data_IF_015098127689
#
_entry.id   IF_015098127689
#
_cell.length_a   1.000
_cell.length_b   1.000
_cell.length_c   1.000
_cell.angle_alpha   90.00
_cell.angle_beta   90.00
_cell.angle_gamma   90.00
#
_symmetry.space_group_name_H-M   'P 1'
#
loop_
_entity.id
_entity.type
_entity.pdbx_description
1 polymer ?
#
# COMPACT_ATOMS: atom_id res chain seq x y z
N UNK A 1 -27.85 -23.04 3.73
CA UNK A 1 -26.91 -21.58 3.74
C UNK A 1 -26.43 -20.94 4.85
N UNK A 2 -24.73 -22.08 4.68
CA UNK A 2 -23.99 -21.63 6.03
C UNK A 2 -23.36 -19.99 6.32
N UNK A 3 -23.81 -19.12 6.88
CA UNK A 3 -23.34 -17.93 6.71
C UNK A 3 -21.57 -18.02 7.76
N UNK A 4 -20.63 -18.44 6.73
CA UNK A 4 -19.55 -18.60 6.99
C UNK A 4 -18.95 -17.60 7.77
N UNK A 5 -18.42 -17.74 8.86
CA UNK A 5 -18.46 -16.68 9.96
C UNK A 5 -17.25 -16.06 9.32
N UNK A 6 -16.94 -14.81 8.49
CA UNK A 6 -16.59 -14.34 7.02
C UNK A 6 -14.98 -14.11 7.74
N UNK A 7 -13.70 -14.11 8.26
CA UNK A 7 -13.02 -13.47 8.98
C UNK A 7 -11.43 -13.36 8.10
N UNK A 8 -10.71 -12.14 8.27
CA UNK A 8 -9.65 -12.09 7.06
C UNK A 8 -8.76 -12.89 6.61
N UNK A 9 -8.35 -14.43 7.16
CA UNK A 9 -7.68 -15.32 6.49
C UNK A 9 -8.33 -15.76 5.42
N UNK A 10 -9.93 -15.90 5.35
CA UNK A 10 -9.98 -15.76 4.22
C UNK A 10 -10.14 -15.19 3.04
N UNK A 11 -10.12 -13.84 3.15
CA UNK A 11 -9.35 -12.95 2.25
C UNK A 11 -7.62 -13.79 1.39
N UNK A 12 -6.86 -13.87 2.48
CA UNK A 12 -5.57 -14.34 2.13
C UNK A 12 -5.43 -15.91 2.01
N UNK A 13 -6.13 -16.40 1.99
CA UNK A 13 -5.91 -18.07 2.19
C UNK A 13 -7.00 -18.99 1.51
N UNK A 14 -8.11 -17.95 0.72
CA UNK A 14 -9.08 -18.87 0.50
C UNK A 14 -9.02 -18.66 -1.44
N UNK A 15 -9.09 -19.39 -2.27
CA UNK A 15 -8.76 -19.37 -3.54
C UNK A 15 -9.87 -18.83 -3.97
N UNK A 16 -10.93 -19.01 -3.95
CA UNK A 16 -12.67 -18.79 -4.59
C UNK A 16 -13.30 -18.45 -3.62
N UNK A 17 -13.52 -16.77 -3.25
CA UNK A 17 -14.10 -16.25 -2.53
C UNK A 17 -15.51 -15.74 -3.74
N UNK A 18 -17.33 -15.83 -3.24
CA UNK A 18 -17.75 -15.39 -4.01
C UNK A 18 -17.65 -13.41 -3.98
N UNK A 19 -17.65 -12.98 -4.80
CA UNK A 19 -18.05 -11.31 -4.75
C UNK A 19 -18.80 -10.96 -3.41
N UNK A 20 -20.22 -11.49 -3.41
CA UNK A 20 -20.87 -10.91 -2.13
C UNK A 20 -19.69 -11.14 -1.22
N UNK A 21 -19.04 -12.34 -0.41
CA UNK A 21 -18.36 -12.66 0.77
C UNK A 21 -17.21 -11.66 0.16
N UNK A 22 -16.33 -10.92 -0.77
CA UNK A 22 -15.62 -9.74 -0.34
C UNK A 22 -15.92 -8.72 -0.05
N UNK A 23 -17.51 -8.60 -0.85
CA UNK A 23 -17.76 -7.16 -0.27
C UNK A 23 -18.38 -6.87 1.12
N UNK A 24 -18.64 -7.98 1.80
CA UNK A 24 -19.14 -7.90 3.34
C UNK A 24 -17.34 -7.54 3.68
N UNK A 25 -16.60 -7.82 3.49
CA UNK A 25 -15.43 -6.94 4.54
C UNK A 25 -15.24 -5.36 4.24
N UNK A 26 -15.91 -5.00 3.70
CA UNK A 26 -16.07 -3.64 2.59
C UNK A 26 -17.48 -2.38 3.55
N UNK A 27 -16.46 -1.65 4.50
CA UNK A 27 -17.83 -0.75 4.69
C UNK A 27 -17.83 0.52 4.36
N UNK A 28 -18.73 1.56 4.53
CA UNK A 28 -18.91 2.86 3.79
C UNK A 28 -18.26 3.74 4.65
N UNK A 29 -17.95 4.57 4.53
CA UNK A 29 -16.84 5.40 5.66
C UNK A 29 -18.14 7.07 5.22
N UNK A 30 -18.13 7.77 6.18
CA UNK A 30 -18.58 9.10 6.29
C UNK A 30 -18.03 10.14 4.75
N UNK A 31 -17.24 9.58 4.72
CA UNK A 31 -16.68 9.99 3.02
C UNK A 31 -17.32 9.99 1.98
N UNK A 32 -17.86 10.73 1.23
CA UNK A 32 -18.40 10.50 -0.15
C UNK A 32 -17.37 9.62 -1.11
N UNK A 33 -17.68 8.16 -1.72
CA UNK A 33 -17.10 7.76 -2.73
C UNK A 33 -16.10 6.91 -1.74
N UNK A 34 -15.80 6.97 -0.49
CA UNK A 34 -14.78 6.32 0.32
C UNK A 34 -15.18 5.27 0.97
N UNK A 35 -14.81 4.17 0.64
CA UNK A 35 -15.13 2.87 1.70
C UNK A 35 -13.55 2.22 1.97
N UNK A 36 -13.48 1.66 2.84
CA UNK A 36 -12.77 1.19 3.69
C UNK A 36 -13.07 -0.38 4.03
N UNK A 37 -11.78 -1.24 3.75
CA UNK A 37 -11.34 -2.62 4.68
C UNK A 37 -10.66 -2.25 5.29
N UNK A 38 -11.04 -2.26 6.16
CA UNK A 38 -10.18 -2.49 8.03
C UNK A 38 -9.03 -3.27 8.35
N UNK A 39 -8.29 -3.09 8.38
CA UNK A 39 -7.03 -3.74 9.24
C UNK A 39 -7.63 -4.50 10.39
N UNK A 40 -7.73 -5.40 10.76
CA UNK A 40 -7.51 -5.68 12.12
C UNK A 40 -6.85 -6.18 12.89
N UNK A 41 -6.39 -6.30 14.18
CA UNK A 41 -5.41 -6.82 15.12
C UNK A 41 -4.79 -8.66 14.84
N UNK A 42 -6.04 -8.89 14.01
CA UNK A 42 -5.40 -10.85 13.49
C UNK A 42 -4.73 -10.87 12.24
N UNK A 43 -4.68 -9.59 11.61
CA UNK A 43 -3.65 -9.55 10.50
C UNK A 43 -2.19 -10.00 10.91
N UNK A 44 -2.08 -9.39 12.01
CA UNK A 44 -0.19 -10.16 12.58
C UNK A 44 -0.28 -11.23 12.79
N UNK A 45 -1.43 -12.22 13.03
CA UNK A 45 -1.31 -13.80 12.55
C UNK A 45 -1.12 -14.34 12.01
N UNK A 46 -2.13 -13.72 10.93
CA UNK A 46 -2.34 -14.43 9.88
C UNK A 46 -1.16 -14.67 9.20
N UNK A 47 0.12 -13.69 9.49
CA UNK A 47 1.37 -13.78 8.67
C UNK A 47 1.72 -15.33 8.55
N UNK A 48 1.70 -16.14 9.90
CA UNK A 48 1.97 -17.44 10.44
C UNK A 48 0.94 -18.56 9.77
N UNK A 49 -0.02 -18.23 9.79
CA UNK A 49 -1.07 -19.30 9.04
C UNK A 49 -1.22 -18.65 7.15
N UNK A 50 -0.89 -18.12 6.63
CA UNK A 50 -0.52 -18.08 5.63
C UNK A 50 0.52 -18.77 5.16
N UNK A 51 1.56 -18.37 5.92
CA UNK A 51 2.60 -19.22 5.75
C UNK A 51 3.23 -20.61 5.83
N UNK A 52 2.46 -21.13 6.79
CA UNK A 52 2.30 -22.74 6.94
C UNK A 52 1.48 -23.32 6.03
N UNK A 53 0.08 -22.69 5.46
CA UNK A 53 -0.19 -23.47 4.81
C UNK A 53 0.03 -22.99 2.96
N UNK A 54 1.02 -22.23 2.92
CA UNK A 54 1.88 -21.90 1.54
C UNK A 54 2.96 -23.23 1.40
N UNK A 55 3.24 -23.69 2.54
CA UNK A 55 3.83 -24.66 3.03
C UNK A 55 2.64 -26.31 2.57
N UNK A 56 1.60 -26.27 3.15
CA UNK A 56 1.01 -27.40 3.20
C UNK A 56 0.97 -27.41 1.82
N UNK A 57 0.17 -26.49 1.10
CA UNK A 57 -0.29 -26.01 -0.32
C UNK A 57 0.29 -27.27 -1.72
N UNK A 58 2.01 -27.19 -1.62
CA UNK A 58 2.51 -28.44 -2.52
C UNK A 58 2.36 -27.52 -3.94
N UNK A 59 2.58 -26.43 -3.91
CA UNK A 59 2.99 -25.33 -4.84
C UNK A 59 1.68 -24.68 -5.07
N UNK A 60 0.42 -24.44 -4.43
CA UNK A 60 -0.07 -23.52 -4.64
C UNK A 60 -0.03 -22.21 -4.36
N UNK A 61 0.10 -21.50 -5.30
CA UNK A 61 0.48 -19.68 -5.43
C UNK A 61 -0.50 -18.77 -4.03
N UNK A 62 -0.44 -18.82 -2.92
CA UNK A 62 -1.53 -18.31 -1.99
C UNK A 62 -0.89 -16.90 -2.01
N UNK A 63 0.07 -16.38 -2.35
CA UNK A 63 0.28 -15.30 -2.60
C UNK A 63 -0.32 -13.96 -3.45
N UNK A 64 -1.06 -14.75 -4.16
CA UNK A 64 -2.04 -14.48 -5.62
C UNK A 64 -3.87 -14.47 -5.18
N UNK A 65 -3.69 -15.02 -3.89
CA UNK A 65 -5.17 -14.99 -3.78
C UNK A 65 -6.02 -13.89 -3.04
N UNK A 66 -5.58 -13.01 -2.63
CA UNK A 66 -5.70 -11.82 -2.12
C UNK A 66 -5.83 -10.79 -3.53
N UNK A 67 -4.84 -10.84 -4.89
CA UNK A 67 -5.07 -10.41 -6.28
C UNK A 67 -6.59 -10.91 -6.86
N UNK A 68 -6.78 -12.41 -6.75
CA UNK A 68 -7.76 -12.90 -7.32
C UNK A 68 -9.29 -12.22 -6.38
N UNK A 69 -9.26 -12.42 -4.94
CA UNK A 69 -9.91 -12.34 -4.58
C UNK A 69 -10.45 -10.25 -4.76
N UNK A 70 -9.75 -9.60 -4.57
CA UNK A 70 -9.45 -8.19 -5.09
C UNK A 70 -9.93 -7.96 -6.50
N UNK A 71 -9.77 -8.98 -7.33
CA UNK A 71 -10.08 -8.45 -8.85
C UNK A 71 -11.99 -9.02 -9.10
N UNK A 72 -12.42 -9.27 -8.14
CA UNK A 72 -14.02 -9.93 -7.70
C UNK A 72 -14.50 -8.40 -7.86
N UNK A 73 -13.96 -7.65 -6.91
CA UNK A 73 -14.80 -6.29 -6.53
C UNK A 73 -14.12 -5.08 -7.49
N UNK A 74 -12.77 -5.25 -8.45
CA UNK A 74 -12.84 -4.25 -9.15
C UNK A 74 -12.80 -3.44 -10.40
N UNK A 75 -13.67 -3.98 -10.53
CA UNK A 75 -15.13 -3.08 -11.57
C UNK A 75 -16.57 -2.67 -10.89
N UNK A 76 -16.34 -2.04 -9.00
CA UNK A 76 -17.37 -1.51 -8.26
C UNK A 76 -16.06 -0.13 -7.97
N UNK A 77 -14.56 -0.08 -7.85
CA UNK A 77 -14.71 0.77 -7.63
C UNK A 77 -13.58 1.74 -8.77
N UNK A 78 -13.25 2.85 -8.87
CA UNK A 78 -11.90 3.73 -9.77
C UNK A 78 -11.04 3.15 -9.18
N UNK A 79 -10.65 3.10 -8.05
CA UNK A 79 -8.77 2.81 -7.26
C UNK A 79 -9.36 1.85 -6.34
N UNK A 80 -8.22 1.37 -5.75
CA UNK A 80 -8.20 -0.01 -4.71
C UNK A 80 -6.77 0.65 -4.34
N UNK A 81 -6.75 1.31 -3.21
CA UNK A 81 -5.29 1.60 -2.59
C UNK A 81 -5.39 0.48 -1.27
N UNK A 82 -4.27 -0.41 -1.67
CA UNK A 82 -3.45 -0.86 -0.52
C UNK A 82 -2.34 -0.19 0.19
N UNK A 83 -2.60 0.31 1.55
CA UNK A 83 -1.70 0.91 2.46
C UNK A 83 -0.42 0.00 3.16
N UNK A 84 0.66 -0.44 3.31
CA UNK A 84 1.28 -1.64 3.83
C UNK A 84 1.83 -0.63 4.56
N UNK A 85 2.69 -2.14 5.76
CA UNK A 85 3.43 -1.84 6.61
C UNK A 85 5.21 -1.46 5.80
N UNK A 86 5.95 -1.15 6.60
CA UNK A 86 6.95 -1.14 6.05
C UNK A 86 8.00 -1.91 6.37
N UNK A 87 7.90 -3.19 7.22
CA UNK A 87 8.40 -4.39 6.92
C UNK A 87 7.93 -5.40 5.74
N UNK A 88 9.22 -5.82 5.67
CA UNK A 88 8.88 -7.37 4.55
C UNK A 88 8.26 -8.19 5.51
N UNK A 89 6.77 -8.44 4.99
CA UNK A 89 6.16 -9.56 5.77
C UNK A 89 5.41 -10.82 4.54
N UNK A 90 4.85 -11.79 4.96
CA UNK A 90 4.28 -12.29 3.78
C UNK A 90 2.77 -11.51 3.39
N UNK A 91 2.19 -10.74 4.40
CA UNK A 91 1.15 -9.62 3.88
C UNK A 91 1.41 -8.77 3.04
N UNK A 92 2.58 -7.95 2.78
CA UNK A 92 3.50 -7.28 2.44
C UNK A 92 3.33 -8.04 0.58
N UNK A 93 4.05 -8.99 0.53
CA UNK A 93 4.42 -9.94 -0.57
C UNK A 93 2.77 -9.92 -1.10
N UNK A 94 2.29 -10.40 -0.16
CA UNK A 94 0.54 -10.70 -0.93
C UNK A 94 -0.30 -8.96 -1.30
N UNK A 95 0.18 -8.61 -1.10
CA UNK A 95 -0.53 -6.90 -1.66
C UNK A 95 0.67 -6.85 -2.48
N UNK A 96 1.66 -7.12 -2.76
CA UNK A 96 2.38 -6.29 -3.79
C UNK A 96 2.11 -7.07 -4.99
N UNK A 97 1.76 -8.37 -5.02
CA UNK A 97 0.93 -9.62 -5.61
C UNK A 97 -0.02 -9.14 -6.21
N UNK A 98 -0.93 -8.27 -5.45
CA UNK A 98 -2.50 -7.66 -5.64
C UNK A 98 -2.19 -6.83 -6.58
N UNK A 99 -1.34 -5.92 -6.47
CA UNK A 99 -1.12 -4.19 -6.81
C UNK A 99 -1.28 -4.63 -8.02
N UNK A 100 -1.76 -3.32 -8.94
CA UNK A 100 -0.85 -3.52 -10.74
C UNK A 100 -0.10 -2.08 -10.95
N UNK A 101 0.01 -1.31 -9.61
CA UNK A 101 0.82 0.13 -9.47
C UNK A 101 1.40 -0.25 -8.14
N UNK A 102 2.37 0.38 -8.45
CA UNK A 102 3.41 0.69 -6.79
C UNK A 102 3.59 2.16 -6.42
N UNK A 103 3.53 2.52 -5.50
CA UNK A 103 4.14 4.15 -5.27
C UNK A 103 4.95 4.31 -4.27
N UNK A 104 6.12 4.80 -3.88
CA UNK A 104 6.37 4.54 -2.74
C UNK A 104 6.86 6.37 -2.07
N UNK A 105 6.47 6.80 -0.91
CA UNK A 105 6.78 7.73 -0.43
C UNK A 105 8.52 7.21 0.40
N UNK A 106 9.34 8.37 0.29
CA UNK A 106 10.90 8.06 0.58
C UNK A 106 11.03 9.41 1.73
N UNK A 107 11.98 9.32 2.61
CA UNK A 107 12.42 10.23 3.75
C UNK A 107 13.70 10.92 3.04
N UNK A 108 14.14 11.98 3.55
CA UNK A 108 15.35 12.08 3.17
C UNK A 108 16.54 11.57 4.34
N UNK A 109 16.70 10.70 3.95
CA UNK A 109 17.78 9.64 4.37
C UNK A 109 18.33 8.25 3.76
N UNK A 110 19.56 7.53 4.34
CA UNK A 110 20.29 7.28 3.29
C UNK A 110 19.53 5.73 3.61
N UNK A 111 18.37 5.25 4.26
CA UNK A 111 18.02 4.20 4.93
C UNK A 111 16.99 4.02 3.54
N UNK A 112 16.39 4.85 3.75
CA UNK A 112 15.25 4.98 2.35
C UNK A 112 15.79 4.38 1.15
N UNK A 113 16.99 4.33 1.02
CA UNK A 113 17.92 3.83 -0.77
C UNK A 113 17.58 2.57 -0.56
N UNK A 114 18.50 1.61 0.35
CA UNK A 114 18.54 0.63 0.22
C UNK A 114 16.97 -0.45 0.76
N UNK A 115 16.03 0.35 1.50
CA UNK A 115 15.00 -0.01 1.12
C UNK A 115 14.08 -0.26 -0.10
N UNK A 116 14.33 1.03 -0.86
CA UNK A 116 14.01 1.44 -2.65
C UNK A 116 14.28 0.04 -3.30
N UNK A 117 15.76 -0.03 -3.10
CA UNK A 117 16.11 -1.17 -4.31
C UNK A 117 15.93 -2.57 -3.69
N UNK A 118 15.96 -2.52 -2.45
CA UNK A 118 15.46 -4.12 -2.22
C UNK A 118 13.76 -4.37 -2.50
N UNK A 119 12.59 -2.98 -2.72
CA UNK A 119 11.50 -3.24 -3.10
C UNK A 119 11.76 -3.09 -4.66
N UNK A 120 12.71 -3.09 -5.60
CA UNK A 120 12.92 -3.23 -7.12
C UNK A 120 13.35 -4.88 -7.11
N UNK A 121 13.87 -5.74 -6.67
CA UNK A 121 13.96 -6.56 -6.82
C UNK A 121 13.12 -7.74 -6.06
N UNK A 122 12.36 -7.30 -5.32
CA UNK A 122 11.39 -7.77 -4.93
C UNK A 122 10.00 -7.92 -5.79
N UNK A 123 9.85 -6.71 -6.74
CA UNK A 123 9.09 -6.73 -8.02
C UNK A 123 9.77 -7.37 -8.77
N UNK A 124 10.54 -7.35 -9.43
CA UNK A 124 11.09 -8.53 -10.38
C UNK A 124 11.06 -10.17 -10.14
N UNK A 125 11.27 -10.07 -9.06
CA UNK A 125 10.94 -11.55 -8.40
C UNK A 125 9.77 -11.80 -8.45
N UNK A 126 8.87 -11.20 -7.65
CA UNK A 126 7.35 -11.72 -8.54
C UNK A 126 6.79 -11.15 -9.33
N UNK A 127 6.87 -10.62 -10.16
CA UNK A 127 6.85 -10.39 -11.83
C UNK A 127 7.10 -11.82 -12.67
N UNK A 128 8.61 -12.08 -12.15
CA UNK A 128 9.08 -12.98 -12.70
C UNK A 128 8.66 -14.59 -12.31
N UNK A 129 8.51 -14.69 -11.13
CA UNK A 129 8.08 -15.93 -10.26
C UNK A 129 6.64 -16.37 -10.91
N UNK A 130 5.55 -15.13 -10.88
CA UNK A 130 4.00 -15.43 -11.19
C UNK A 130 3.36 -14.80 -12.43
N UNK A 131 4.36 -14.64 -13.40
CA UNK A 131 4.12 -13.94 -14.57
C UNK A 131 3.33 -12.71 -14.43
N UNK A 132 3.12 -11.67 -13.58
CA UNK A 132 2.60 -10.21 -13.24
C UNK A 132 3.21 -9.43 -14.06
N UNK A 133 2.33 -8.10 -14.19
CA UNK A 133 3.03 -6.88 -14.95
C UNK A 133 2.72 -5.59 -13.81
N UNK A 134 3.11 -5.71 -12.66
CA UNK A 134 3.27 -5.18 -11.88
C UNK A 134 4.32 -4.24 -12.12
N UNK A 135 3.86 -2.90 -12.09
CA UNK A 135 4.64 -1.42 -12.54
C UNK A 135 4.74 -0.50 -11.53
N UNK A 136 6.32 -0.59 -10.95
CA UNK A 136 6.78 0.51 -10.45
C UNK A 136 6.38 2.31 -11.29
N UNK A 137 5.50 2.55 -10.04
CA UNK A 137 5.38 3.99 -10.89
C UNK A 137 5.98 5.55 -10.52
N UNK A 138 6.12 4.92 -9.10
CA UNK A 138 6.72 6.17 -8.82
C UNK A 138 7.30 6.41 -7.49
N UNK A 139 8.18 7.45 -7.05
CA UNK A 139 8.54 7.55 -5.59
C UNK A 139 8.17 9.31 -5.75
N UNK A 140 7.97 9.72 -4.25
CA UNK A 140 8.12 11.54 -4.26
C UNK A 140 8.84 10.92 -2.43
N UNK A 141 9.39 12.77 -2.12
CA UNK A 141 9.87 12.79 -0.94
C UNK A 141 8.66 12.83 -0.08
N UNK A 142 8.74 12.55 1.33
CA UNK A 142 7.87 12.84 2.33
C UNK A 142 8.94 13.61 3.45
N UNK A 143 8.03 14.23 4.31
CA UNK A 143 8.15 14.74 5.81
C UNK A 143 9.61 15.39 5.64
N UNK A 144 9.65 16.37 4.43
CA UNK A 144 10.75 17.31 4.32
C UNK A 144 10.66 18.53 5.57
N UNK A 145 11.74 18.37 6.25
CA UNK A 145 12.33 19.44 7.14
C UNK A 145 12.88 20.77 6.33
N UNK A 146 11.57 21.53 4.97
CA UNK A 146 12.44 22.53 5.17
C UNK A 146 13.77 22.61 3.60
N UNK A 147 14.07 23.21 2.63
CA UNK A 147 15.25 23.13 1.90
C UNK A 147 16.17 23.26 2.34
N UNK A 148 16.91 22.16 3.04
CA UNK A 148 18.33 21.96 3.32
C UNK A 148 18.88 21.55 2.15
N UNK A 149 20.55 21.31 3.19
CA UNK A 149 21.36 21.14 1.43
C UNK A 149 21.10 19.86 1.09
N UNK A 150 21.18 18.72 1.73
CA UNK A 150 20.96 17.44 2.07
C UNK A 150 19.34 17.26 1.33
N UNK A 151 18.60 17.91 1.86
CA UNK A 151 17.84 17.73 0.79
C UNK A 151 17.27 18.03 -0.76
N UNK A 152 18.32 19.00 -0.71
CA UNK A 152 18.34 19.68 -2.42
C UNK A 152 19.62 17.94 -3.05
N UNK A 153 20.33 18.01 -2.64
CA UNK A 153 21.15 16.50 -3.22
C UNK A 153 20.23 15.49 -3.06
N UNK A 154 19.96 15.27 -2.36
CA UNK A 154 19.41 13.85 -2.87
C UNK A 154 17.86 14.22 -3.64
N UNK A 155 17.01 15.48 -3.34
CA UNK A 155 16.54 15.33 -4.93
C UNK A 155 16.85 15.79 -6.43
N UNK A 156 17.88 16.00 -6.03
CA UNK A 156 18.34 15.89 -7.54
C UNK A 156 18.81 14.66 -8.04
N UNK A 157 19.59 13.44 -7.24
CA UNK A 157 19.81 12.40 -7.05
C UNK A 157 18.82 11.52 -7.17
N UNK A 158 17.69 11.30 -6.89
CA UNK A 158 16.34 10.80 -7.20
C UNK A 158 15.90 11.15 -8.53
N UNK A 159 15.90 12.54 -9.34
CA UNK A 159 15.53 12.97 -10.39
C UNK A 159 16.60 12.14 -11.62
N UNK A 160 17.66 12.10 -11.52
CA UNK A 160 18.71 11.67 -11.97
C UNK A 160 18.76 10.10 -12.33
N UNK A 161 18.19 9.42 -11.33
CA UNK A 161 18.08 8.23 -10.96
C UNK A 161 16.76 7.56 -11.66
N UNK A 162 15.87 8.45 -11.27
CA UNK A 162 14.49 8.01 -11.43
C UNK A 162 13.96 8.60 -12.58
N UNK A 163 14.36 9.93 -13.31
CA UNK A 163 13.78 10.26 -14.28
C UNK A 163 12.17 10.94 -14.26
N UNK A 164 11.23 10.35 -14.88
CA UNK A 164 9.81 10.25 -15.10
C UNK A 164 8.80 9.75 -13.79
N UNK A 165 9.76 8.60 -13.02
CA UNK A 165 9.29 8.02 -12.35
C UNK A 165 9.65 8.46 -10.88
N UNK A 166 10.40 9.98 -11.04
CA UNK A 166 10.30 10.95 -9.62
C UNK A 166 9.56 11.80 -9.42
N UNK A 167 8.34 11.79 -8.78
CA UNK A 167 7.19 13.09 -8.29
C UNK A 167 8.18 13.73 -8.28
N UNK A 168 7.83 15.13 -9.13
CA UNK A 168 8.36 16.11 -8.57
C UNK A 168 8.20 17.34 -7.29
N UNK A 169 6.61 16.69 -6.60
CA UNK A 169 6.01 16.77 -5.31
C UNK A 169 6.68 16.46 -4.05
N UNK A 170 6.72 17.28 -2.89
CA UNK A 170 7.32 16.31 -1.68
C UNK A 170 6.80 17.70 -0.71
N UNK A 171 6.24 16.20 -0.01
CA UNK A 171 5.52 16.61 1.16
C UNK A 171 6.39 16.99 2.02
N UNK A 172 5.77 18.37 2.86
CA UNK A 172 6.82 18.85 3.99
C UNK A 172 6.38 18.18 5.27
N UNK A 173 7.25 18.59 6.23
CA UNK A 173 6.83 18.48 7.62
C UNK A 173 5.78 19.02 8.07
N UNK A 174 4.71 18.81 9.02
CA UNK A 174 3.62 20.37 9.10
C UNK A 174 2.93 18.87 10.47
N UNK A 175 2.42 20.07 11.45
CA UNK A 175 2.35 19.65 12.36
C UNK A 175 0.83 19.07 12.55
N UNK A 176 0.13 19.58 11.57
CA UNK A 176 -1.15 19.63 11.60
C UNK A 176 -1.47 18.47 10.91
N UNK A 177 -0.47 17.23 10.40
CA UNK A 177 -0.64 15.84 10.07
C UNK A 177 -0.53 15.27 11.32
N UNK A 178 0.23 15.45 12.27
CA UNK A 178 0.40 14.44 13.81
C UNK A 178 -1.92 15.29 14.62
N UNK A 179 -1.45 16.58 14.30
CA UNK A 179 -2.87 16.80 15.05
C UNK A 179 -3.79 16.18 14.35
N UNK A 180 -4.29 15.97 12.97
CA UNK A 180 -5.35 15.61 12.44
C UNK A 180 -5.26 13.92 12.64
N UNK A 181 -4.13 13.13 13.03
CA UNK A 181 -4.25 11.34 13.48
C UNK A 181 -4.53 11.81 14.70
N UNK A 182 -4.13 12.44 15.58
CA UNK A 182 -5.02 12.47 16.77
C UNK A 182 -6.65 12.26 17.04
N UNK A 183 -7.02 13.76 16.47
CA UNK A 183 -8.63 13.74 15.93
C UNK A 183 -9.15 12.94 15.42
N UNK A 184 -8.08 12.00 14.48
CA UNK A 184 -8.76 11.19 13.56
C UNK A 184 -9.76 11.50 12.48
N UNK A 185 -9.09 12.71 12.40
CA UNK A 185 -9.72 13.33 11.16
C UNK A 185 -9.00 13.73 9.74
N UNK A 186 -9.45 13.20 8.42
CA UNK A 186 -8.21 13.41 7.45
C UNK A 186 -7.99 14.67 7.28
N UNK A 187 -6.69 14.59 6.70
CA UNK A 187 -5.74 16.00 6.81
C UNK A 187 -6.16 17.09 6.08
N UNK A 188 -6.94 16.77 4.97
CA UNK A 188 -7.63 17.78 3.95
C UNK A 188 -9.36 18.18 4.54
N UNK A 189 -9.97 17.55 5.81
CA UNK A 189 -10.67 18.16 6.33
C UNK A 189 -10.52 18.96 7.80
N UNK A 190 -9.05 18.08 8.39
CA UNK A 190 -9.00 19.10 9.97
C UNK A 190 -7.73 20.26 9.31
N UNK A 191 -6.98 20.18 8.16
CA UNK A 191 -6.54 21.65 8.04
C UNK A 191 -6.09 21.42 6.50
N UNK A 192 -7.64 21.81 5.30
CA UNK A 192 -7.12 22.11 3.83
C UNK A 192 -5.64 22.49 3.52
N UNK A 193 -5.99 23.85 4.40
CA UNK A 193 -4.75 25.10 3.98
C UNK A 193 -3.29 24.53 4.80
N UNK A 194 -2.95 23.92 5.50
CA UNK A 194 -1.50 23.81 5.88
C UNK A 194 -0.77 23.51 4.66
N UNK A 195 0.56 23.56 5.00
CA UNK A 195 1.46 22.78 3.37
C UNK A 195 1.31 21.53 3.28
N UNK A 196 1.15 20.86 3.93
CA UNK A 196 1.02 19.41 3.85
C UNK A 196 -0.25 19.38 3.19
N UNK A 197 -1.16 19.36 3.45
CA UNK A 197 -2.64 19.32 2.41
C UNK A 197 -2.76 19.97 1.02
N UNK A 198 -1.84 20.81 0.96
CA UNK A 198 -1.48 21.52 0.09
C UNK A 198 -0.69 20.75 -1.17
N UNK A 199 0.52 20.06 -0.76
CA UNK A 199 1.53 18.98 -1.44
C UNK A 199 0.73 18.12 -1.57
N UNK A 200 -0.31 17.16 -0.60
CA UNK A 200 -0.67 15.99 -0.88
C UNK A 200 -1.99 16.75 -2.31
N UNK A 201 -2.17 18.26 -2.30
CA UNK A 201 -3.00 18.24 -3.83
C UNK A 201 -2.56 17.90 -4.75
N UNK A 202 -1.32 18.54 -5.04
CA UNK A 202 -0.37 18.67 -6.10
C UNK A 202 -0.15 17.65 -6.11
N UNK A 203 0.43 16.53 -5.36
CA UNK A 203 0.79 14.71 -5.85
C UNK A 203 0.07 14.52 -6.40
#
# INVERSE_FOLDING_TARGET
DEVLDINYEHLFCTKQLRKSSVLEFISSTDYKNISILSASRELSTLVYTIYDRSKEAGGTNIELYLRHNLSLIKDDFDYIIIDNSPFKSYLTTCAICASDKIVTPICVDNFSYDGLMSLFDTIEDLNSKYSLAIEFAGIFMTRVAGRTTLYKQMFESYENMFGEKFLPVSIRNCIAVSESNTTFEPLLTYDKRCTAAQDYIEL
#
